data_IF_526887501558
#
_entry.id   IF_526887501558
#
_cell.length_a   1.000
_cell.length_b   1.000
_cell.length_c   1.000
_cell.angle_alpha   90.00
_cell.angle_beta   90.00
_cell.angle_gamma   90.00
#
_symmetry.space_group_name_H-M   'P 1'
#
loop_
_entity.id
_entity.type
_entity.pdbx_description
1 polymer ?
#
# COMPACT_ATOMS: atom_id res chain seq x y z
N UNK A 1 4.88 -8.32 -41.30
CA UNK A 1 4.07 -8.49 -39.92
C UNK A 1 3.15 -6.83 -39.65
N UNK A 2 2.27 -6.97 -40.20
CA UNK A 2 1.56 -5.53 -39.80
C UNK A 2 1.05 -5.19 -38.55
N UNK A 3 1.60 -4.45 -37.68
CA UNK A 3 1.16 -3.66 -36.51
C UNK A 3 -0.02 -2.60 -36.99
N UNK A 4 -0.78 -2.79 -36.71
CA UNK A 4 -2.35 -2.03 -36.58
C UNK A 4 -2.11 -1.14 -35.32
N UNK A 5 -2.11 -0.42 -35.68
CA UNK A 5 -2.12 1.16 -34.89
C UNK A 5 -3.53 1.05 -33.63
N UNK A 6 -3.74 0.44 -32.76
CA UNK A 6 -5.11 1.11 -32.36
C UNK A 6 -4.93 2.05 -32.45
N UNK A 7 -6.11 3.18 -32.88
CA UNK A 7 -6.05 4.97 -31.85
C UNK A 7 -6.36 4.29 -30.32
N UNK A 8 -4.82 5.36 -29.66
CA UNK A 8 -5.08 6.38 -28.32
C UNK A 8 -7.05 6.59 -28.77
N UNK A 9 -7.49 6.43 -27.91
CA UNK A 9 -9.17 6.94 -27.61
C UNK A 9 -8.66 8.11 -27.01
N UNK A 10 -8.52 9.37 -27.83
CA UNK A 10 -8.39 11.00 -27.07
C UNK A 10 -9.32 11.25 -26.18
N UNK A 11 -8.89 10.62 -25.12
CA UNK A 11 -9.00 11.68 -23.48
C UNK A 11 -9.61 13.01 -23.98
N UNK A 12 -10.79 13.30 -24.47
CA UNK A 12 -12.40 14.86 -24.09
C UNK A 12 -11.56 15.27 -23.12
N UNK A 13 -10.69 16.32 -23.26
CA UNK A 13 -10.44 17.07 -21.88
C UNK A 13 -11.58 18.35 -21.93
N UNK A 14 -12.65 18.07 -22.64
CA UNK A 14 -13.39 19.00 -22.46
C UNK A 14 -14.86 18.49 -21.25
N UNK A 15 -14.73 17.32 -20.58
CA UNK A 15 -15.86 16.82 -19.78
C UNK A 15 -15.19 17.33 -18.96
N UNK A 16 -13.91 18.09 -18.21
CA UNK A 16 -13.84 18.75 -16.77
C UNK A 16 -13.37 19.90 -16.90
N UNK A 17 -13.91 20.65 -16.09
CA UNK A 17 -13.62 21.85 -15.90
C UNK A 17 -12.56 22.30 -15.05
N UNK A 18 -11.89 23.53 -14.58
CA UNK A 18 -10.61 23.93 -13.51
C UNK A 18 -10.91 23.56 -12.26
N UNK A 19 -12.01 23.57 -11.85
CA UNK A 19 -12.50 23.65 -10.48
C UNK A 19 -12.56 21.71 -10.21
N UNK A 20 -12.83 20.72 -11.22
CA UNK A 20 -12.97 19.56 -10.84
C UNK A 20 -11.84 18.81 -10.80
N UNK A 21 -10.42 19.63 -11.42
CA UNK A 21 -8.95 19.75 -11.37
C UNK A 21 -9.05 19.85 -9.90
N UNK A 22 -9.19 21.00 -9.31
CA UNK A 22 -8.63 21.39 -7.96
C UNK A 22 -9.31 20.29 -6.91
N UNK A 23 -10.72 19.93 -7.06
CA UNK A 23 -11.42 19.16 -5.88
C UNK A 23 -10.72 17.68 -5.55
N UNK A 24 -10.90 17.33 -7.08
CA UNK A 24 -9.61 16.28 -7.38
C UNK A 24 -8.49 15.80 -6.77
N UNK A 25 -7.34 17.28 -6.60
CA UNK A 25 -6.50 17.34 -6.20
C UNK A 25 -6.63 16.89 -4.95
N UNK A 26 -7.75 17.99 -4.09
CA UNK A 26 -7.50 18.31 -2.74
C UNK A 26 -7.95 16.59 -2.56
N UNK A 27 -9.39 15.82 -2.68
CA UNK A 27 -9.27 14.24 -2.46
C UNK A 27 -7.87 13.37 -2.95
N UNK A 28 -6.75 13.66 -3.38
CA UNK A 28 -5.19 12.36 -3.57
C UNK A 28 -4.63 13.32 -2.44
N UNK A 29 -5.02 14.35 -2.09
CA UNK A 29 -4.38 15.17 -0.63
C UNK A 29 -4.62 14.35 0.66
N UNK A 30 -5.90 14.35 0.87
CA UNK A 30 -6.70 13.33 1.50
C UNK A 30 -6.48 11.95 1.53
N UNK A 31 -6.46 11.45 0.11
CA UNK A 31 -6.10 10.21 0.37
C UNK A 31 -4.25 9.73 0.79
N UNK A 32 -3.19 11.01 0.64
CA UNK A 32 -2.38 10.63 0.82
C UNK A 32 -2.17 10.69 2.67
N UNK A 33 -2.63 11.15 3.61
CA UNK A 33 -3.07 11.14 4.76
C UNK A 33 -2.62 9.96 5.24
N UNK A 34 -3.19 8.83 4.41
CA UNK A 34 -3.10 7.06 5.00
C UNK A 34 -2.46 6.41 4.14
N UNK A 35 -0.94 7.02 3.85
CA UNK A 35 0.50 6.48 3.65
C UNK A 35 0.95 5.51 4.29
N UNK A 36 0.78 6.00 5.55
CA UNK A 36 1.00 5.09 6.37
C UNK A 36 0.35 4.18 7.61
N UNK A 37 -0.99 4.12 7.00
CA UNK A 37 -2.13 4.03 7.75
C UNK A 37 -2.81 3.13 7.45
N UNK A 38 -3.15 3.44 6.10
CA UNK A 38 -4.14 2.17 5.54
C UNK A 38 -4.01 0.77 4.84
N UNK A 39 -2.45 0.63 5.12
CA UNK A 39 -2.07 -0.75 4.65
C UNK A 39 -2.80 -2.38 4.97
N UNK A 40 -3.21 -3.35 4.31
CA UNK A 40 -2.91 -3.37 3.10
C UNK A 40 -3.95 -2.49 2.07
N UNK A 41 -4.94 -1.46 2.87
CA UNK A 41 -6.03 -1.63 1.77
C UNK A 41 -6.01 -0.37 0.97
N UNK A 42 -6.42 0.14 -0.34
CA UNK A 42 -5.69 1.11 -0.75
C UNK A 42 -6.01 2.92 -0.24
N UNK A 43 -5.29 3.78 -0.90
CA UNK A 43 -5.10 4.93 -0.14
C UNK A 43 -6.18 5.57 -1.12
N UNK A 44 -7.60 6.04 -0.24
CA UNK A 44 -8.71 6.67 -1.18
C UNK A 44 -8.66 7.98 -0.18
N UNK A 45 -9.18 8.75 -1.03
CA UNK A 45 -9.41 10.65 -0.42
C UNK A 45 -10.61 10.42 -0.92
N UNK A 46 -11.72 11.38 -0.23
CA UNK A 46 -12.56 11.35 -1.21
C UNK A 46 -13.05 13.49 -0.48
N UNK A 47 -13.79 14.04 -1.47
CA UNK A 47 -14.10 15.89 -0.71
C UNK A 47 -15.63 15.76 -1.54
N UNK A 48 -16.08 16.51 -0.43
CA UNK A 48 -17.75 16.27 -1.12
C UNK A 48 -18.04 17.97 -1.22
N UNK A 49 -18.53 18.76 -2.30
CA UNK A 49 -18.57 19.62 -2.73
C UNK A 49 -19.92 20.37 -3.59
N UNK A 50 -20.18 21.08 -2.67
CA UNK A 50 -21.40 22.48 -3.44
C UNK A 50 -21.29 23.26 -3.56
N UNK A 51 -21.65 24.43 -4.44
CA UNK A 51 -21.29 25.76 -4.66
C UNK A 51 -20.09 26.28 -4.76
N UNK A 52 -18.71 25.49 -5.06
CA UNK A 52 -17.67 26.40 -5.07
C UNK A 52 -17.27 25.72 -3.59
N UNK A 53 -17.66 24.94 -2.69
CA UNK A 53 -17.35 24.77 -1.55
C UNK A 53 -17.21 23.58 -1.25
N UNK A 54 -15.69 23.40 -0.36
CA UNK A 54 -15.99 21.69 0.39
C UNK A 54 -16.97 21.55 1.64
N UNK A 55 -18.08 20.98 1.57
CA UNK A 55 -18.55 20.56 2.62
C UNK A 55 -17.87 19.79 3.99
N UNK A 56 -17.27 18.51 3.20
CA UNK A 56 -16.71 17.69 4.23
C UNK A 56 -15.33 16.70 3.12
N UNK A 57 -14.66 16.42 4.00
CA UNK A 57 -13.28 15.33 3.54
C UNK A 57 -13.26 14.07 4.09
N UNK A 58 -12.86 13.32 3.80
CA UNK A 58 -12.31 12.38 4.05
C UNK A 58 -11.21 11.34 3.37
N UNK A 59 -10.79 10.70 4.43
CA UNK A 59 -9.41 9.55 3.54
C UNK A 59 -9.84 8.28 4.69
N UNK A 60 -9.17 7.00 3.76
CA UNK A 60 -9.55 5.64 4.56
C UNK A 60 -8.39 5.76 5.31
N UNK A 61 -8.85 5.09 6.89
CA UNK A 61 -8.69 4.74 7.57
C UNK A 61 -7.89 3.55 7.81
N UNK A 62 -7.41 2.88 9.49
CA UNK A 62 -6.76 1.95 9.19
C UNK A 62 -7.56 0.67 9.16
N UNK A 63 -6.76 -0.69 8.70
CA UNK A 63 -7.83 -1.81 8.71
C UNK A 63 -9.10 -1.55 9.45
N UNK A 64 -10.66 -1.93 8.98
CA UNK A 64 -11.83 -2.16 9.66
C UNK A 64 -11.94 -0.87 10.19
N UNK A 65 -11.24 0.14 9.71
CA UNK A 65 -12.33 2.13 10.05
C UNK A 65 -13.05 1.95 9.05
N UNK A 66 -13.81 3.33 8.93
CA UNK A 66 -14.43 3.58 7.88
C UNK A 66 -13.69 4.47 6.69
N UNK A 67 -14.17 4.17 5.80
CA UNK A 67 -13.58 4.14 4.29
C UNK A 67 -13.90 5.51 3.66
N UNK A 68 -13.55 6.33 3.06
CA UNK A 68 -13.15 7.84 2.63
C UNK A 68 -14.33 8.77 2.40
N UNK A 69 -15.77 8.10 1.39
CA UNK A 69 -16.35 8.05 1.15
C UNK A 69 -17.74 8.21 2.63
N UNK A 70 -18.03 7.30 3.27
CA UNK A 70 -17.98 7.13 4.84
C UNK A 70 -17.69 8.76 5.71
N UNK A 71 -16.16 8.77 5.80
CA UNK A 71 -15.70 9.76 6.05
C UNK A 71 -16.16 10.71 6.15
N UNK A 72 -16.18 11.34 4.65
CA UNK A 72 -16.58 12.54 3.99
C UNK A 72 -17.95 13.09 4.40
N UNK A 73 -18.92 11.91 4.05
CA UNK A 73 -20.48 12.34 4.43
C UNK A 73 -20.82 12.33 5.87
N UNK A 74 -19.88 11.83 7.06
CA UNK A 74 -19.65 12.07 8.08
C UNK A 74 -19.39 13.51 8.74
N UNK A 75 -18.03 14.18 8.25
CA UNK A 75 -17.75 15.26 8.22
C UNK A 75 -18.54 16.38 7.30
N UNK A 76 -19.51 16.02 6.33
CA UNK A 76 -20.51 17.04 6.32
C UNK A 76 -21.47 17.31 7.03
N UNK A 77 -22.23 15.96 7.23
CA UNK A 77 -22.97 16.32 8.91
C UNK A 77 -22.48 16.84 9.84
N UNK A 78 -21.27 16.74 10.03
CA UNK A 78 -20.58 17.35 11.52
C UNK A 78 -20.64 18.86 11.47
N UNK A 79 -20.65 19.14 10.05
CA UNK A 79 -20.43 20.48 9.93
C UNK A 79 -21.50 21.17 9.78
N UNK A 80 -22.88 20.44 9.82
CA UNK A 80 -24.45 21.27 9.82
C UNK A 80 -24.61 21.08 8.51
N UNK A 81 -24.14 20.44 7.24
CA UNK A 81 -24.56 20.27 6.07
C UNK A 81 -25.30 18.89 5.65
N UNK A 82 -25.84 19.05 4.27
CA UNK A 82 -26.50 18.22 3.89
C UNK A 82 -25.74 17.88 2.83
N UNK A 83 -25.55 16.60 2.06
CA UNK A 83 -24.70 16.11 1.05
C UNK A 83 -25.74 16.24 -0.25
N UNK A 84 -26.72 15.98 -0.13
CA UNK A 84 -27.76 15.83 -1.44
C UNK A 84 -27.39 17.17 -2.68
N UNK A 85 -27.98 16.80 -3.67
CA UNK A 85 -27.05 18.10 -4.68
C UNK A 85 -26.03 18.37 -5.22
N UNK A 86 -24.80 17.77 -4.20
CA UNK A 86 -23.36 18.08 -3.96
C UNK A 86 -22.60 17.36 -5.22
N UNK A 87 -21.49 17.73 -5.70
CA UNK A 87 -20.52 16.79 -6.30
C UNK A 87 -19.63 16.02 -5.54
N UNK A 88 -19.37 15.04 -5.91
CA UNK A 88 -18.61 14.20 -4.77
C UNK A 88 -17.59 13.68 -5.41
N UNK A 89 -16.50 14.00 -5.00
CA UNK A 89 -14.56 13.79 -6.05
C UNK A 89 -14.05 12.68 -4.97
N UNK A 90 -13.85 11.38 -5.20
CA UNK A 90 -13.31 10.73 -4.96
C UNK A 90 -12.12 9.70 -5.67
N UNK A 91 -11.15 9.40 -5.04
CA UNK A 91 -10.17 8.95 -5.73
C UNK A 91 -9.82 7.45 -6.41
N UNK A 92 -10.87 7.03 -5.68
CA UNK A 92 -11.12 4.80 -6.37
C UNK A 92 -12.87 5.02 -6.32
N UNK A 93 -13.16 4.21 -7.40
CA UNK A 93 -14.09 3.35 -7.75
C UNK A 93 -14.79 3.19 -6.14
N UNK A 94 -15.90 4.00 -5.59
CA UNK A 94 -16.68 3.36 -4.83
C UNK A 94 -17.06 1.82 -4.85
N UNK A 95 -16.50 1.27 -3.46
CA UNK A 95 -16.75 -0.47 -2.83
C UNK A 95 -18.28 -0.10 -3.30
N UNK A 96 -18.85 -2.00 -4.34
CA UNK A 96 -20.18 -2.50 -4.37
C UNK A 96 -20.67 -3.57 -3.71
N UNK A 97 -19.04 -4.12 -2.99
CA UNK A 97 -19.59 -5.31 -1.95
C UNK A 97 -19.36 -5.45 -0.76
N UNK A 98 -20.16 -6.19 -0.13
CA UNK A 98 -19.70 -6.62 1.59
C UNK A 98 -18.92 -6.55 1.80
N UNK A 99 -17.48 -6.00 2.32
CA UNK A 99 -16.17 -6.65 2.83
C UNK A 99 -16.38 -6.66 4.94
N UNK A 100 -15.32 -5.77 5.13
CA UNK A 100 -15.12 -5.69 6.81
C UNK A 100 -16.04 -4.47 6.95
N UNK A 101 -16.68 -3.86 5.96
CA UNK A 101 -17.25 -3.08 6.34
C UNK A 101 -18.75 -2.85 4.75
N UNK A 102 -19.76 -2.10 5.26
CA UNK A 102 -20.82 -2.26 4.37
C UNK A 102 -20.48 -1.48 2.95
N UNK A 103 -20.96 -1.55 1.81
CA UNK A 103 -20.51 -0.87 0.59
C UNK A 103 -20.47 0.34 0.67
N UNK A 104 -19.96 1.46 0.26
CA UNK A 104 -19.61 2.98 0.14
C UNK A 104 -20.62 3.38 -0.93
N UNK A 105 -21.08 2.49 -1.97
CA UNK A 105 -22.10 2.85 -3.17
C UNK A 105 -23.37 3.20 -2.09
N UNK A 106 -23.54 2.57 -1.41
CA UNK A 106 -25.06 2.41 -0.22
C UNK A 106 -25.03 3.91 -0.06
N UNK A 107 -24.04 4.30 1.00
CA UNK A 107 -24.10 5.57 1.56
C UNK A 107 -24.15 6.96 0.58
N UNK A 108 -23.53 6.56 -0.72
CA UNK A 108 -23.45 7.77 -1.94
C UNK A 108 -25.04 7.68 -2.28
N UNK A 109 -25.38 6.46 -2.09
CA UNK A 109 -26.90 6.93 -3.21
C UNK A 109 -27.44 7.13 -1.71
N UNK A 110 -27.39 7.09 -0.77
CA UNK A 110 -28.37 7.49 0.14
C UNK A 110 -28.12 9.34 0.31
N UNK A 111 -26.98 9.48 0.12
CA UNK A 111 -26.89 10.85 0.23
C UNK A 111 -27.12 11.39 -1.38
N UNK A 112 -27.76 10.88 -2.00
CA UNK A 112 -28.00 11.57 -3.43
C UNK A 112 -27.52 12.95 -3.90
N UNK A 113 -25.83 12.52 -4.30
CA UNK A 113 -25.69 13.79 -4.84
C UNK A 113 -25.62 13.41 -6.36
N UNK A 114 -25.70 15.08 -6.58
CA UNK A 114 -25.61 15.11 -8.47
C UNK A 114 -24.76 14.87 -9.17
N UNK A 115 -23.77 14.64 -8.56
CA UNK A 115 -22.45 14.37 -9.39
C UNK A 115 -21.38 13.44 -8.59
N UNK A 116 -20.88 12.49 -9.25
CA UNK A 116 -19.52 12.05 -9.06
C UNK A 116 -18.87 11.66 -9.70
N UNK A 117 -17.50 11.98 -9.35
CA UNK A 117 -16.42 12.22 -10.22
C UNK A 117 -15.40 11.43 -8.84
N UNK A 118 -15.00 10.25 -10.25
CA UNK A 118 -13.84 9.02 -10.13
C UNK A 118 -12.71 9.52 -10.42
N UNK A 119 -11.73 9.19 -9.64
CA UNK A 119 -10.03 9.28 -10.74
C UNK A 119 -9.60 8.19 -11.23
N UNK A 120 -10.13 6.77 -10.79
CA UNK A 120 -9.55 5.62 -11.34
C UNK A 120 -10.36 4.67 -10.84
N UNK A 121 -10.82 3.65 -12.07
CA UNK A 121 -11.51 2.19 -11.34
C UNK A 121 -10.83 1.23 -10.94
N UNK A 122 -11.63 0.87 -9.90
CA UNK A 122 -11.40 -0.46 -8.95
C UNK A 122 -10.51 -1.72 -9.89
N UNK A 123 -9.04 -1.95 -9.34
CA UNK A 123 -8.14 -2.38 -10.46
C UNK A 123 -8.77 -4.03 -10.52
N UNK A 124 -9.41 -4.57 -8.88
CA UNK A 124 -10.04 -5.83 -8.81
C UNK A 124 -10.67 -6.34 -10.23
N UNK A 125 -10.54 -7.10 -10.80
CA UNK A 125 -11.41 -7.85 -12.09
C UNK A 125 -12.96 -7.91 -11.55
N UNK A 126 -13.20 -8.51 -10.16
CA UNK A 126 -14.27 -8.94 -9.94
C UNK A 126 -15.54 -7.65 -9.39
N UNK A 127 -14.86 -6.15 -9.20
CA UNK A 127 -15.46 -5.12 -8.77
C UNK A 127 -15.48 -4.03 -9.65
N UNK A 128 -14.54 -4.03 -10.64
CA UNK A 128 -14.54 -3.00 -11.43
C UNK A 128 -15.54 -2.70 -12.20
N UNK A 129 -15.72 -1.79 -12.35
CA UNK A 129 -17.01 -0.85 -13.00
C UNK A 129 -18.19 -0.89 -11.94
N UNK A 130 -18.50 -2.21 -11.09
CA UNK A 130 -19.91 -2.35 -10.80
C UNK A 130 -20.36 -0.89 -9.93
N UNK A 131 -19.17 -0.77 -9.13
CA UNK A 131 -19.39 0.79 -7.87
C UNK A 131 -20.51 1.80 -8.75
N UNK A 132 -19.57 2.13 -10.20
CA UNK A 132 -20.09 3.28 -11.08
C UNK A 132 -21.05 2.41 -11.49
N UNK A 133 -21.64 1.42 -12.09
CA UNK A 133 -23.01 0.88 -12.61
C UNK A 133 -24.35 1.20 -11.29
N UNK A 134 -23.91 0.55 -10.15
CA UNK A 134 -24.97 1.16 -8.84
C UNK A 134 -25.39 2.55 -8.99
N UNK A 135 -23.88 3.23 -8.95
CA UNK A 135 -24.48 4.59 -8.83
C UNK A 135 -25.06 5.33 -10.18
N UNK A 136 -24.98 5.06 -11.20
CA UNK A 136 -25.58 5.07 -12.64
C UNK A 136 -26.68 4.82 -12.34
N UNK A 137 -27.66 3.35 -12.29
CA UNK A 137 -28.78 2.66 -11.97
C UNK A 137 -29.64 3.77 -10.63
N UNK A 138 -29.07 4.42 -9.89
CA UNK A 138 -29.78 5.12 -9.08
C UNK A 138 -29.55 6.70 -8.97
N UNK A 139 -30.18 6.77 -10.64
CA UNK A 139 -30.03 8.21 -11.51
C UNK A 139 -28.33 9.12 -11.54
N UNK A 140 -27.73 8.62 -10.51
CA UNK A 140 -26.50 9.87 -10.11
C UNK A 140 -25.89 9.91 -11.29
N UNK A 141 -25.48 10.93 -11.84
CA UNK A 141 -24.14 11.23 -12.62
C UNK A 141 -22.93 10.34 -12.63
N UNK A 142 -22.63 9.78 -13.30
CA UNK A 142 -20.68 9.53 -13.00
C UNK A 142 -19.86 9.87 -14.21
N UNK A 143 -18.77 10.71 -13.50
CA UNK A 143 -17.77 10.48 -14.45
C UNK A 143 -16.32 9.57 -13.47
N UNK A 144 -15.27 9.38 -14.96
CA UNK A 144 -14.39 8.78 -14.59
C UNK A 144 -13.06 8.65 -15.09
N UNK A 145 -12.00 8.93 -14.71
CA UNK A 145 -10.63 9.13 -15.32
C UNK A 145 -9.94 10.22 -14.81
N UNK A 146 -10.40 11.16 -14.02
CA UNK A 146 -9.76 12.52 -13.65
C UNK A 146 -8.76 12.36 -13.06
N UNK A 147 -7.27 12.78 -13.29
CA UNK A 147 -6.15 13.15 -12.36
C UNK A 147 -5.48 11.32 -12.05
N UNK A 148 -6.02 10.34 -13.21
CA UNK A 148 -6.03 8.87 -13.24
C UNK A 148 -4.49 8.74 -12.70
N UNK A 149 -3.62 8.93 -13.22
CA UNK A 149 -2.20 8.85 -12.75
C UNK A 149 -1.60 8.84 -11.78
N UNK A 150 -2.00 10.22 -11.23
CA UNK A 150 -1.62 10.65 -9.48
C UNK A 150 -2.59 9.03 -9.05
N UNK A 151 -3.80 9.36 -8.77
CA UNK A 151 -4.03 8.27 -7.88
C UNK A 151 -3.82 6.77 -8.07
N UNK A 152 -3.49 6.45 -9.23
CA UNK A 152 -2.45 5.07 -9.48
C UNK A 152 -1.12 5.15 -9.20
N UNK A 153 -0.43 6.73 -8.90
CA UNK A 153 0.51 6.72 -8.18
C UNK A 153 0.72 6.46 -6.83
N UNK A 154 -0.09 6.70 -6.24
CA UNK A 154 -0.81 6.48 -4.51
C UNK A 154 -1.00 4.99 -4.30
N UNK A 155 -1.68 4.47 -5.23
CA UNK A 155 -2.07 2.94 -5.14
C UNK A 155 -1.18 1.99 -6.06
N UNK A 156 0.58 2.26 -6.31
CA UNK A 156 0.79 1.06 -7.06
C UNK A 156 0.97 0.10 -6.59
N UNK A 157 1.00 -0.25 -5.20
CA UNK A 157 1.17 -1.68 -4.43
C UNK A 157 -0.27 -2.52 -4.51
N UNK A 158 -1.24 -1.65 -4.21
CA UNK A 158 -3.07 -2.25 -4.38
C UNK A 158 -3.39 -2.33 -5.73
N UNK A 159 -3.09 -1.89 -6.84
CA UNK A 159 -3.09 -2.12 -8.50
C UNK A 159 -1.72 -3.44 -8.60
N UNK A 160 -0.99 -3.43 -8.14
CA UNK A 160 0.03 -4.59 -8.55
C UNK A 160 -0.43 -5.87 -7.96
N UNK A 161 -0.79 -6.16 -6.66
CA UNK A 161 -1.61 -7.06 -5.72
C UNK A 161 -3.01 -7.84 -6.79
N UNK A 162 -3.77 -6.99 -7.11
CA UNK A 162 -5.53 -6.87 -7.91
C UNK A 162 -4.92 -7.35 -9.15
N UNK A 163 -3.84 -7.04 -9.88
CA UNK A 163 -4.08 -7.20 -11.36
C UNK A 163 -2.62 -8.16 -11.18
N UNK A 164 -1.35 -8.60 -10.85
CA UNK A 164 -0.52 -9.16 -10.91
C UNK A 164 -0.71 -10.05 -10.06
N UNK A 165 -1.28 -10.22 -8.58
CA UNK A 165 -0.98 -11.22 -7.46
C UNK A 165 0.26 -11.31 -6.74
N UNK A 166 1.43 -10.34 -7.27
CA UNK A 166 2.25 -9.86 -6.35
C UNK A 166 2.51 -8.55 -5.88
N UNK A 167 3.31 -8.09 -4.82
CA UNK A 167 3.58 -6.93 -4.07
C UNK A 167 4.08 -6.04 -5.08
N UNK A 168 4.13 -4.55 -4.53
CA UNK A 168 5.36 -3.91 -5.33
C UNK A 168 6.29 -3.38 -4.80
N UNK A 169 7.82 -4.07 -5.39
CA UNK A 169 8.76 -4.02 -4.52
C UNK A 169 9.34 -3.11 -4.71
N UNK A 170 10.23 -2.55 -4.21
CA UNK A 170 10.98 -1.24 -3.76
C UNK A 170 12.33 -1.51 -3.69
N UNK A 171 13.22 -1.45 -4.76
CA UNK A 171 14.32 -1.55 -4.22
C UNK A 171 15.51 -0.20 -3.32
N UNK A 172 15.59 -0.21 -2.38
CA UNK A 172 16.30 0.87 -1.57
C UNK A 172 17.90 0.77 -1.73
N UNK A 173 18.58 1.41 -2.29
CA UNK A 173 20.22 1.10 -2.34
C UNK A 173 21.05 2.42 -1.91
N UNK A 174 22.07 2.03 -0.58
CA UNK A 174 22.90 3.40 -0.28
C UNK A 174 24.26 3.12 -0.85
N UNK A 175 24.29 3.71 -1.97
CA UNK A 175 25.13 3.76 -2.50
C UNK A 175 26.57 5.35 -2.93
N UNK A 176 27.66 5.32 -3.04
CA UNK A 176 28.21 6.22 -3.37
C UNK A 176 27.97 6.59 -5.21
N UNK A 177 28.67 8.00 -5.51
CA UNK A 177 28.38 7.98 -6.97
C UNK A 177 29.01 6.98 -7.83
N UNK A 178 30.48 6.44 -7.61
CA UNK A 178 31.00 5.05 -8.14
C UNK A 178 30.10 3.98 -8.22
N UNK A 179 29.25 4.17 -7.47
CA UNK A 179 28.20 2.84 -7.13
C UNK A 179 28.88 1.75 -5.80
N UNK A 180 29.90 2.47 -4.92
CA UNK A 180 30.12 1.66 -3.81
C UNK A 180 29.03 1.51 -2.41
N UNK A 181 28.72 0.21 -2.12
CA UNK A 181 28.27 0.53 -1.19
C UNK A 181 28.82 0.03 0.23
N UNK A 182 30.52 0.13 0.39
CA UNK A 182 31.31 -0.02 1.00
C UNK A 182 32.93 0.29 1.01
N UNK A 183 33.27 0.82 1.76
CA UNK A 183 35.05 1.09 2.02
C UNK A 183 35.38 -0.60 1.37
N UNK A 184 37.33 -0.43 1.15
CA UNK A 184 38.04 -1.72 1.13
C UNK A 184 38.15 -2.23 2.70
N UNK A 185 37.99 -1.97 3.68
CA UNK A 185 37.88 -1.94 4.77
C UNK A 185 36.54 -3.04 5.41
N UNK A 186 35.44 -2.68 4.43
CA UNK A 186 33.78 -3.16 4.97
C UNK A 186 33.12 -1.90 5.68
N UNK A 187 33.79 -0.95 6.06
CA UNK A 187 33.31 0.24 6.82
C UNK A 187 32.14 0.90 5.47
N UNK A 188 30.83 0.95 6.39
CA UNK A 188 29.17 1.25 5.20
C UNK A 188 28.93 2.10 5.84
N UNK A 189 29.23 3.25 7.02
CA UNK A 189 28.57 3.93 7.98
C UNK A 189 29.25 5.60 8.19
N UNK A 190 28.76 6.60 7.37
CA UNK A 190 27.59 6.57 6.18
C UNK A 190 28.10 7.45 5.02
N UNK A 191 26.98 6.50 4.06
CA UNK A 191 27.39 6.72 2.52
C UNK A 191 26.76 7.87 2.23
N UNK A 192 25.44 7.80 2.82
CA UNK A 192 24.18 8.92 2.58
C UNK A 192 24.02 9.61 3.85
N UNK A 193 23.83 11.26 2.97
CA UNK A 193 23.35 12.37 4.43
C UNK A 193 21.86 11.76 5.40
N UNK A 194 21.61 12.91 6.31
CA UNK A 194 21.12 13.01 7.55
C UNK A 194 19.43 12.56 6.58
N UNK A 195 19.25 13.72 5.60
CA UNK A 195 18.15 13.88 4.94
C UNK A 195 17.47 12.88 4.14
N UNK A 196 18.60 11.88 3.45
CA UNK A 196 18.44 11.04 2.57
C UNK A 196 18.27 9.42 3.30
N UNK A 197 18.63 9.84 5.10
CA UNK A 197 18.21 8.47 5.61
C UNK A 197 17.29 8.76 6.54
N UNK A 198 16.41 9.93 6.86
CA UNK A 198 14.92 10.35 6.88
C UNK A 198 14.30 10.03 6.14
N UNK A 199 14.32 9.90 4.81
CA UNK A 199 13.73 10.00 3.61
C UNK A 199 13.46 8.24 3.65
N UNK A 200 14.23 7.47 3.64
CA UNK A 200 14.30 6.35 3.96
C UNK A 200 13.27 5.75 4.98
N UNK A 201 13.29 6.47 5.92
CA UNK A 201 12.49 5.98 7.33
C UNK A 201 10.96 6.08 6.46
N UNK A 202 10.41 7.28 5.49
CA UNK A 202 9.19 7.52 4.95
C UNK A 202 9.06 6.21 4.03
N UNK A 203 10.19 5.71 3.26
CA UNK A 203 9.49 4.57 3.00
C UNK A 203 9.18 3.66 3.65
N UNK A 204 10.49 2.79 4.52
CA UNK A 204 10.02 2.11 5.64
C UNK A 204 8.09 2.53 6.64
N UNK A 205 7.91 3.46 6.88
CA UNK A 205 6.87 3.41 6.65
C UNK A 205 5.42 3.57 5.97
N UNK A 206 5.72 3.80 4.90
CA UNK A 206 4.55 2.89 3.40
C UNK A 206 4.56 1.45 3.42
N UNK A 207 5.69 0.91 3.79
CA UNK A 207 5.57 -0.50 3.45
C UNK A 207 5.34 -1.17 4.01
N UNK A 208 4.89 -2.46 3.73
CA UNK A 208 3.72 -3.82 4.10
C UNK A 208 4.73 -4.64 5.73
N UNK A 209 6.26 -4.56 4.80
CA UNK A 209 7.28 -5.08 5.10
C UNK A 209 8.74 -4.47 4.54
N UNK A 210 9.46 -5.01 5.40
CA UNK A 210 11.32 -4.57 5.31
C UNK A 210 11.43 -6.10 5.25
N UNK A 211 12.20 -6.17 4.07
CA UNK A 211 12.89 -7.46 3.36
C UNK A 211 14.64 -7.39 3.00
N UNK A 212 15.05 -8.20 4.16
CA UNK A 212 16.36 -8.12 3.67
C UNK A 212 17.08 -9.55 3.66
N UNK A 213 18.43 -9.68 3.60
CA UNK A 213 18.97 -10.98 3.89
C UNK A 213 19.86 -11.19 4.76
N UNK A 214 20.00 -12.27 5.39
CA UNK A 214 20.96 -12.85 6.30
C UNK A 214 22.53 -12.04 6.47
N UNK A 215 22.74 -11.80 5.55
CA UNK A 215 24.32 -11.10 5.41
C UNK A 215 23.90 -9.54 6.29
N UNK A 216 22.78 -9.16 5.50
CA UNK A 216 22.77 -7.85 6.03
C UNK A 216 22.45 -7.86 7.96
N UNK A 217 21.71 -9.01 7.88
CA UNK A 217 21.54 -8.89 9.64
C UNK A 217 22.91 -9.54 10.07
N UNK A 218 23.53 -10.07 9.87
CA UNK A 218 24.56 -10.26 10.64
C UNK A 218 26.21 -9.15 10.70
N UNK A 219 25.88 -8.25 9.26
CA UNK A 219 27.09 -7.30 9.12
C UNK A 219 26.45 -6.14 10.26
N UNK A 220 25.69 -6.18 9.91
CA UNK A 220 24.87 -4.46 10.40
C UNK A 220 24.00 -4.72 11.56
N UNK A 221 23.36 -6.00 12.28
CA UNK A 221 22.85 -6.18 13.31
C UNK A 221 21.64 -5.08 13.43
N UNK A 222 20.67 -5.00 12.06
CA UNK A 222 19.82 -3.48 11.99
C UNK A 222 18.70 -4.38 13.02
N UNK A 223 17.82 -3.09 13.02
CA UNK A 223 16.34 -3.08 13.91
C UNK A 223 15.22 -3.33 13.11
N UNK A 224 15.64 -2.68 11.45
CA UNK A 224 14.58 -2.79 10.72
C UNK A 224 13.37 -2.33 10.66
N UNK A 225 13.10 -1.09 11.57
CA UNK A 225 12.22 -0.60 12.05
C UNK A 225 12.02 1.00 11.69
N UNK A 226 10.79 1.49 11.46
CA UNK A 226 10.45 3.04 11.59
C UNK A 226 11.02 4.26 13.09
N UNK A 227 11.57 5.10 12.40
CA UNK A 227 11.71 6.27 12.86
C UNK A 227 11.80 7.58 12.49
N UNK A 228 12.08 8.16 13.36
CA UNK A 228 11.66 9.56 12.22
C UNK A 228 10.55 10.16 12.01
N UNK A 229 9.64 8.89 11.85
CA UNK A 229 8.10 9.46 10.88
C UNK A 229 7.40 9.01 11.88
N UNK A 230 6.31 9.91 12.48
CA UNK A 230 5.41 9.94 13.02
C UNK A 230 4.36 8.73 12.39
N UNK A 231 3.84 7.23 12.93
CA UNK A 231 3.37 6.50 12.32
C UNK A 231 2.85 5.46 14.00
N UNK A 232 1.86 5.20 13.79
CA UNK A 232 1.35 3.74 14.74
C UNK A 232 1.85 2.64 14.30
N UNK A 233 2.47 2.76 13.19
CA UNK A 233 2.27 1.11 12.49
C UNK A 233 3.99 0.91 11.97
N UNK A 234 4.15 -0.25 12.79
CA UNK A 234 5.67 -0.88 12.16
C UNK A 234 5.72 -1.91 10.61
N UNK A 235 6.38 -1.68 9.96
CA UNK A 235 6.21 -2.80 8.98
C UNK A 235 6.55 -4.16 9.03
N UNK A 236 6.11 -4.84 9.15
CA UNK A 236 6.72 -6.48 9.09
C UNK A 236 8.11 -6.48 8.76
N UNK A 237 9.00 -7.27 9.66
CA UNK A 237 10.34 -7.87 9.22
C UNK A 237 10.32 -9.13 8.10
N UNK A 238 11.34 -9.42 7.04
CA UNK A 238 11.13 -10.57 6.35
C UNK A 238 12.60 -10.75 6.11
N UNK A 239 13.23 -11.82 6.33
CA UNK A 239 14.43 -12.23 6.62
C UNK A 239 14.98 -13.42 5.88
N UNK A 240 15.20 -13.07 4.82
CA UNK A 240 15.99 -14.55 4.24
C UNK A 240 17.30 -14.91 4.08
N UNK A 241 16.84 -16.31 4.71
CA UNK A 241 17.81 -16.93 5.55
C UNK A 241 17.87 -18.74 5.55
N UNK A 242 18.55 -18.84 4.08
CA UNK A 242 17.87 -19.92 3.23
C UNK A 242 18.77 -21.36 4.40
N UNK A 243 19.72 -20.98 5.27
CA UNK A 243 20.35 -21.86 6.20
C UNK A 243 19.66 -21.70 7.56
N UNK A 244 19.17 -20.87 7.95
CA UNK A 244 18.55 -20.43 9.63
C UNK A 244 20.08 -20.09 10.03
N UNK A 245 21.05 -19.05 9.58
CA UNK A 245 22.30 -18.69 9.78
C UNK A 245 22.07 -17.59 11.32
N UNK A 246 21.13 -17.34 11.14
CA UNK A 246 20.29 -15.56 11.92
C UNK A 246 20.65 -16.27 13.35
N UNK A 247 21.63 -14.98 14.03
CA UNK A 247 21.77 -14.90 15.30
C UNK A 247 20.33 -14.81 16.29
N UNK A 248 20.52 -15.55 17.21
CA UNK A 248 19.10 -15.19 18.14
C UNK A 248 18.93 -13.85 18.45
N UNK A 249 20.22 -13.63 19.01
CA UNK A 249 20.66 -12.49 20.03
C UNK A 249 20.39 -10.78 18.85
N UNK A 250 19.92 -11.29 17.12
CA UNK A 250 19.64 -10.26 16.33
C UNK A 250 18.97 -9.20 16.52
N UNK A 251 19.38 -8.21 16.55
CA UNK A 251 18.29 -6.29 16.59
C UNK A 251 16.83 -6.97 15.75
N UNK A 252 16.79 -7.58 14.85
CA UNK A 252 15.72 -7.56 14.20
C UNK A 252 14.76 -8.34 14.88
N UNK A 253 14.91 -9.31 16.02
CA UNK A 253 13.77 -9.81 17.13
C UNK A 253 13.29 -8.79 17.77
N UNK A 254 14.07 -7.78 18.14
CA UNK A 254 13.63 -6.73 19.41
C UNK A 254 11.73 -6.42 19.06
N UNK A 255 10.85 -5.75 20.31
CA UNK A 255 9.92 -5.38 19.91
C UNK A 255 9.17 -6.28 19.22
N UNK A 256 9.06 -7.22 19.15
CA UNK A 256 8.10 -8.33 18.45
C UNK A 256 5.93 -8.23 18.74
N UNK A 257 6.36 -7.35 19.84
CA UNK A 257 4.85 -7.05 20.21
C UNK A 257 4.48 -5.89 19.33
N UNK A 258 5.37 -5.10 18.54
CA UNK A 258 5.05 -3.60 17.52
C UNK A 258 5.09 -3.99 16.16
N UNK A 259 5.91 -4.96 15.96
CA UNK A 259 6.26 -5.47 14.19
C UNK A 259 6.53 -7.17 14.57
N UNK A 260 5.93 -7.39 13.86
CA UNK A 260 5.82 -9.36 13.57
C UNK A 260 7.47 -9.53 12.68
N UNK A 261 7.85 -10.34 12.21
CA UNK A 261 9.36 -11.13 11.95
C UNK A 261 8.76 -12.31 11.43
N UNK A 262 9.34 -12.30 9.87
CA UNK A 262 9.42 -13.96 9.39
C UNK A 262 10.52 -14.11 8.91
N UNK A 263 11.18 -15.53 9.71
CA UNK A 263 12.35 -15.79 9.21
C UNK A 263 11.86 -16.32 8.16
N UNK A 264 12.29 -16.89 6.73
CA UNK A 264 11.85 -17.11 5.40
C UNK A 264 13.27 -17.96 5.26
N UNK A 265 13.17 -19.26 5.20
CA UNK A 265 14.48 -20.72 5.01
C UNK A 265 14.10 -21.36 4.13
N UNK A 266 15.47 -22.01 3.31
CA UNK A 266 15.31 -23.19 2.50
C UNK A 266 14.46 -24.05 2.98
N UNK A 267 15.36 -25.30 2.50
CA UNK A 267 14.90 -27.10 2.95
C UNK A 267 15.15 -27.06 4.32
N UNK A 268 14.03 -27.64 5.58
CA UNK A 268 14.30 -27.85 6.58
C UNK A 268 14.50 -29.52 7.01
N UNK A 269 16.05 -29.79 6.22
CA UNK A 269 16.61 -30.92 5.84
C UNK A 269 17.17 -31.98 6.44
N UNK A 270 17.20 -31.59 8.19
CA UNK A 270 18.33 -31.33 8.97
C UNK A 270 17.76 -31.04 10.45
N UNK A 271 18.49 -32.01 11.63
CA UNK A 271 17.06 -32.19 12.68
C UNK A 271 17.77 -31.02 13.59
N UNK A 272 19.03 -30.44 13.26
CA UNK A 272 19.34 -29.10 13.31
C UNK A 272 18.56 -27.95 12.98
N UNK A 273 17.94 -28.12 11.58
CA UNK A 273 17.70 -26.57 11.33
C UNK A 273 15.89 -26.89 11.80
N UNK A 274 15.36 -28.01 11.98
CA UNK A 274 14.32 -28.04 12.81
C UNK A 274 13.81 -28.30 14.24
N UNK A 275 14.95 -28.13 15.02
CA UNK A 275 15.19 -27.33 16.26
C UNK A 275 15.35 -25.80 16.25
N UNK A 276 16.35 -25.40 15.24
CA UNK A 276 16.40 -24.07 15.19
C UNK A 276 14.96 -23.56 14.86
N UNK A 277 14.35 -23.51 13.87
CA UNK A 277 13.06 -23.49 13.23
C UNK A 277 12.12 -23.01 14.69
N UNK A 278 11.97 -24.37 15.48
CA UNK A 278 11.21 -24.24 16.30
C UNK A 278 11.72 -23.08 17.83
N UNK A 279 13.01 -23.21 18.00
CA UNK A 279 13.44 -22.04 18.82
C UNK A 279 12.69 -20.66 18.63
N UNK A 280 13.05 -20.59 16.86
CA UNK A 280 12.74 -19.14 16.54
C UNK A 280 10.75 -18.77 16.61
N UNK A 281 10.18 -20.26 16.08
CA UNK A 281 8.94 -20.65 16.35
C UNK A 281 8.04 -19.75 17.74
N UNK A 282 8.75 -20.76 19.00
CA UNK A 282 8.69 -20.02 20.34
C UNK A 282 8.71 -19.15 20.89
N UNK A 283 9.79 -18.18 19.89
CA UNK A 283 9.25 -16.90 20.49
C UNK A 283 8.88 -16.11 19.72
N UNK A 284 7.63 -16.87 19.25
CA UNK A 284 6.77 -16.02 18.05
C UNK A 284 7.21 -15.47 17.26
N UNK A 285 7.85 -15.85 16.50
CA UNK A 285 8.62 -15.71 15.02
C UNK A 285 7.90 -16.42 14.15
N UNK A 286 7.65 -16.08 12.88
CA UNK A 286 7.65 -16.96 11.41
C UNK A 286 8.14 -17.30 10.79
N UNK A 287 8.13 -19.02 11.17
CA UNK A 287 9.67 -19.50 10.32
C UNK A 287 8.88 -20.23 9.10
N UNK A 288 8.85 -19.81 8.01
CA UNK A 288 8.74 -20.12 6.86
C UNK A 288 9.73 -20.99 5.64
N UNK A 289 9.47 -22.37 5.66
CA UNK A 289 10.31 -22.76 4.72
C UNK A 289 9.56 -22.59 2.90
N UNK A 290 10.47 -21.96 2.25
CA UNK A 290 10.21 -22.06 0.73
C UNK A 290 11.70 -22.55 0.36
N UNK A 291 11.83 -23.58 0.10
CA UNK A 291 12.81 -24.10 -0.78
C UNK A 291 12.40 -24.09 -2.58
N UNK A 292 13.51 -23.65 -3.21
CA UNK A 292 13.70 -23.72 -4.42
C UNK A 292 14.61 -25.13 -4.72
N UNK A 293 14.96 -25.14 -6.52
CA UNK A 293 15.51 -26.65 -6.59
C UNK A 293 17.23 -26.81 -5.77
N UNK A 294 17.46 -25.52 -5.71
CA UNK A 294 18.86 -25.81 -5.00
C UNK A 294 19.09 -25.73 -3.33
N UNK A 295 17.80 -25.71 -2.69
CA UNK A 295 17.42 -25.79 -1.86
C UNK A 295 17.78 -24.40 -0.71
N UNK A 296 17.73 -23.21 -2.00
CA UNK A 296 17.39 -21.86 -1.25
C UNK A 296 16.12 -21.50 -1.36
N UNK A 297 16.41 -20.41 -0.40
CA UNK A 297 14.67 -19.63 -0.91
C UNK A 297 14.56 -19.52 -2.19
N UNK A 298 13.23 -19.69 -2.62
CA UNK A 298 12.32 -19.43 -3.83
C UNK A 298 12.04 -17.98 -3.58
N UNK A 299 12.12 -16.76 -4.03
CA UNK A 299 12.30 -15.28 -4.07
C UNK A 299 11.13 -15.45 -5.13
N UNK A 300 10.09 -15.78 -6.10
CA UNK A 300 8.98 -15.59 -6.73
C UNK A 300 7.85 -16.19 -5.51
N UNK A 301 8.07 -17.36 -5.03
CA UNK A 301 7.22 -18.12 -3.91
C UNK A 301 7.10 -17.10 -3.07
N UNK A 302 7.86 -16.59 -2.15
CA UNK A 302 8.17 -15.64 -1.18
C UNK A 302 7.35 -14.72 -1.41
N UNK A 303 7.64 -13.74 -2.81
CA UNK A 303 6.50 -12.74 -3.23
C UNK A 303 5.08 -12.98 -3.26
N UNK A 304 4.90 -14.35 -3.90
CA UNK A 304 3.35 -14.29 -4.06
C UNK A 304 2.72 -14.84 -2.52
N UNK A 305 3.66 -15.66 -1.95
CA UNK A 305 3.01 -15.78 -0.62
C UNK A 305 3.08 -14.36 0.62
N UNK A 306 3.71 -13.38 0.26
CA UNK A 306 3.85 -11.91 1.19
C UNK A 306 2.14 -11.72 0.38
N UNK A 307 1.86 -11.41 -0.60
CA UNK A 307 0.74 -10.73 -1.37
C UNK A 307 -0.66 -11.42 -1.40
N UNK A 308 -0.46 -12.48 -1.52
CA UNK A 308 -1.81 -13.48 -1.22
C UNK A 308 -2.51 -13.85 -0.03
N UNK A 309 -1.15 -14.28 0.89
CA UNK A 309 -1.26 -14.80 2.32
C UNK A 309 -1.33 -13.96 3.05
N UNK A 310 -0.71 -13.05 2.99
CA UNK A 310 0.04 -11.94 3.58
C UNK A 310 -0.81 -10.17 3.87
N UNK A 311 -1.47 -10.49 2.47
CA UNK A 311 -1.87 -9.51 2.13
C UNK A 311 -1.38 -8.33 1.67
N UNK A 312 0.05 -8.67 1.99
CA UNK A 312 1.09 -7.39 1.91
C UNK A 312 0.85 -6.79 0.59
N UNK A 313 0.84 -5.64 0.13
CA UNK A 313 0.90 -4.68 -0.90
C UNK A 313 2.22 -3.83 -1.34
N UNK A 314 3.78 -4.02 -0.48
CA UNK A 314 4.55 -2.93 -0.76
C UNK A 314 5.13 -3.49 0.07
N UNK A 315 6.74 -4.05 -0.50
CA UNK A 315 7.64 -4.71 0.16
C UNK A 315 8.90 -3.49 0.10
N UNK A 316 9.39 -3.11 1.10
CA UNK A 316 10.71 -2.30 1.25
C UNK A 316 11.81 -3.56 0.94
N UNK A 317 12.51 -3.49 -0.15
CA UNK A 317 14.02 -4.19 -0.08
C UNK A 317 15.33 -3.45 0.32
#
# INVERSE_FOLDING_TARGET
MNFQFIPLIGFNTSMYIALDHEFMSQALTEASKSLYLSNPNPRVGCVVVRDGKALGRGYTQKVGGAHAEVQALADVRANGFHPEGSTIYVTLEPCSHTGRTPPCVNELIAAKPALVIVSMSDPNPLVAGKGLEQLRAAGIEVRCGLLRAEAEALNRGFISRMTRGLPWVRLKIAASLDGKTALADGTSQWITGPLARADGHHWRAQACAILTGVGTVKEDNPTLNVRDVDTERQPWRVIVDSKLETPETSKVFDNLDHSGVILVCGKLDTPEKERCAKVFEARGIDVLSLPNANGKVDLPKLFTYLSQEREMIEILV
#
